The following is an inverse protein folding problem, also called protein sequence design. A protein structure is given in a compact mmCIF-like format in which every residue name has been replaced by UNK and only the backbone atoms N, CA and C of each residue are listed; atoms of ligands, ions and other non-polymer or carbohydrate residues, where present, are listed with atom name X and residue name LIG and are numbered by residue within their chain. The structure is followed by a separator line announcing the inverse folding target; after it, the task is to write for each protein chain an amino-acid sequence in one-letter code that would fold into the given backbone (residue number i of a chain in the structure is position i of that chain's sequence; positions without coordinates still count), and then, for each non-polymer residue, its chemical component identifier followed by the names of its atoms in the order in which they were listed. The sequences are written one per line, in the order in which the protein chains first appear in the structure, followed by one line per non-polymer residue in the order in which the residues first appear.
data_IF_814671069867
#
_entry.id   IF_814671069867
#
_cell.length_a   1.000
_cell.length_b   1.000
_cell.length_c   1.000
_cell.angle_alpha   90.00
_cell.angle_beta   90.00
_cell.angle_gamma   90.00
#
_symmetry.space_group_name_H-M   'P 1'
#
loop_
_entity.id
_entity.type
_entity.pdbx_description
1 polymer ?
#
# COMPACT_ATOMS: atom_id res chain seq x y z
N UNK A 1 27.97 -36.26 39.24
CA UNK A 1 27.69 -35.19 40.21
C UNK A 1 27.02 -34.28 39.19
N UNK A 2 25.45 -34.52 39.37
CA UNK A 2 24.52 -33.49 39.94
C UNK A 2 24.58 -32.24 39.35
N UNK A 3 23.55 -31.69 38.77
CA UNK A 3 22.02 -30.93 39.59
C UNK A 3 21.47 -31.17 38.40
N UNK A 4 19.99 -31.92 39.14
CA UNK A 4 19.03 -31.23 38.39
C UNK A 4 18.33 -30.18 39.39
N UNK A 5 16.61 -29.55 39.38
CA UNK A 5 16.62 -28.76 40.04
C UNK A 5 16.09 -27.59 39.65
N UNK A 6 15.01 -26.69 39.62
CA UNK A 6 13.82 -26.53 40.12
C UNK A 6 12.74 -26.30 39.32
N UNK A 7 11.61 -26.51 38.57
CA UNK A 7 9.95 -26.54 39.76
C UNK A 7 9.63 -25.24 40.14
N UNK A 8 8.80 -24.57 39.89
CA UNK A 8 7.27 -24.24 40.33
C UNK A 8 7.11 -22.86 40.81
N UNK A 9 6.15 -22.30 40.66
CA UNK A 9 5.16 -21.10 41.61
C UNK A 9 4.80 -19.82 41.24
N UNK A 10 3.99 -19.65 40.18
CA UNK A 10 2.39 -18.58 40.89
C UNK A 10 2.39 -18.09 42.10
N UNK A 11 2.08 -16.70 42.17
CA UNK A 11 1.55 -16.51 42.83
C UNK A 11 0.84 -15.01 41.81
N UNK A 12 -0.50 -15.25 42.25
CA UNK A 12 -1.34 -14.92 43.04
C UNK A 12 -1.44 -13.46 43.52
N UNK A 13 -1.64 -12.31 42.78
CA UNK A 13 -2.00 -10.85 43.09
C UNK A 13 -3.58 -11.59 43.49
N UNK A 14 -3.94 -11.56 44.76
CA UNK A 14 -5.07 -10.92 45.07
C UNK A 14 -5.53 -9.75 45.14
N UNK A 15 -6.65 -9.34 44.43
CA UNK A 15 -7.74 -8.41 43.82
C UNK A 15 -7.93 -7.68 45.21
N UNK A 16 -7.61 -7.74 46.24
CA UNK A 16 -8.36 -6.92 47.26
C UNK A 16 -8.71 -5.72 46.70
N UNK A 17 -10.43 -5.97 46.73
CA UNK A 17 -11.43 -5.30 46.40
C UNK A 17 -11.65 -4.04 47.45
N UNK A 18 -11.34 -2.92 47.41
CA UNK A 18 -11.47 -1.82 49.02
C UNK A 18 -12.62 -1.90 49.32
N UNK A 19 -12.89 -2.66 50.31
CA UNK A 19 -14.62 -2.38 51.00
C UNK A 19 -15.20 -1.08 51.13
N UNK A 20 -16.08 -1.15 50.29
CA UNK A 20 -16.80 0.26 50.11
C UNK A 20 -16.25 1.13 51.07
N UNK A 21 -16.15 2.84 50.49
CA UNK A 21 -16.16 3.79 50.71
C UNK A 21 -17.65 4.37 50.94
N UNK A 22 -18.46 4.26 52.24
CA UNK A 22 -19.76 4.81 51.79
C UNK A 22 -19.34 6.06 51.96
N UNK A 23 -19.71 6.69 50.67
CA UNK A 23 -19.52 8.13 50.59
C UNK A 23 -20.97 8.70 51.68
N UNK A 24 -20.37 9.17 52.64
CA UNK A 24 -21.68 9.89 53.29
C UNK A 24 -21.78 12.00 52.66
N UNK A 25 -22.88 12.17 52.50
CA UNK A 25 -23.26 13.06 51.88
C UNK A 25 -23.75 13.99 52.67
N UNK A 26 -23.22 15.18 52.91
CA UNK A 26 -23.50 16.48 54.06
C UNK A 26 -23.99 17.36 53.18
N UNK A 27 -25.59 18.19 53.81
CA UNK A 27 -25.94 18.97 53.32
C UNK A 27 -26.21 20.02 54.30
N UNK A 28 -25.92 21.35 53.81
CA UNK A 28 -26.13 22.70 54.88
C UNK A 28 -27.37 23.74 53.98
N UNK A 29 -27.73 24.59 54.52
CA UNK A 29 -28.35 25.41 53.94
C UNK A 29 -27.43 26.94 54.36
N UNK A 30 -27.21 27.59 53.12
CA UNK A 30 -26.50 29.25 53.39
C UNK A 30 -27.57 29.79 53.90
N UNK A 31 -27.10 31.25 54.23
CA UNK A 31 -28.00 32.34 54.38
C UNK A 31 -28.96 32.97 53.83
N UNK A 32 -28.90 32.65 52.60
CA UNK A 32 -30.10 33.00 50.95
C UNK A 32 -30.82 32.01 51.26
N UNK A 33 -30.76 30.32 52.05
CA UNK A 33 -31.39 29.35 51.89
C UNK A 33 -31.34 28.61 51.25
N UNK A 34 -30.03 28.79 50.26
CA UNK A 34 -29.88 27.42 49.47
C UNK A 34 -29.24 26.31 49.56
N UNK A 35 -29.82 25.15 49.97
CA UNK A 35 -29.57 23.95 50.10
C UNK A 35 -27.79 23.55 49.23
N UNK A 36 -27.03 22.90 49.58
CA UNK A 36 -25.97 22.53 49.10
C UNK A 36 -25.65 21.23 49.88
N UNK A 37 -25.00 20.28 48.65
CA UNK A 37 -24.51 18.61 48.77
C UNK A 37 -23.22 18.68 48.77
N UNK A 38 -22.54 18.03 49.54
CA UNK A 38 -21.03 18.21 49.54
C UNK A 38 -20.43 16.45 49.84
N UNK A 39 -19.82 15.87 49.13
CA UNK A 39 -19.21 14.52 49.49
C UNK A 39 -18.38 14.66 50.75
N UNK A 40 -17.53 15.38 50.77
CA UNK A 40 -16.81 15.19 52.35
C UNK A 40 -17.24 16.39 53.24
N UNK A 41 -16.97 16.24 54.34
CA UNK A 41 -17.16 17.07 55.45
C UNK A 41 -16.55 18.71 55.40
N UNK A 42 -15.70 18.86 54.97
CA UNK A 42 -14.84 19.50 54.76
C UNK A 42 -15.46 20.74 54.13
N UNK A 43 -15.76 20.28 52.76
CA UNK A 43 -15.76 21.10 52.09
C UNK A 43 -17.75 22.35 52.42
N UNK A 44 -17.51 21.93 53.39
CA UNK A 44 -18.82 22.82 54.21
C UNK A 44 -18.46 23.80 54.90
N UNK A 45 -18.66 25.15 54.60
CA UNK A 45 -18.20 26.24 55.34
C UNK A 45 -18.20 26.29 56.90
N UNK A 46 -17.17 26.79 57.67
CA UNK A 46 -17.13 26.48 59.17
C UNK A 46 -18.50 27.33 59.76
N UNK A 47 -19.40 28.38 59.44
CA UNK A 47 -20.59 28.66 59.85
C UNK A 47 -21.45 27.95 59.83
N UNK A 48 -21.65 27.10 58.62
CA UNK A 48 -22.70 26.05 58.54
C UNK A 48 -22.40 24.78 59.05
N UNK A 49 -21.61 23.89 59.46
CA UNK A 49 -21.01 23.11 59.95
C UNK A 49 -22.09 22.32 61.06
N UNK A 50 -21.83 23.09 61.95
CA UNK A 50 -22.88 23.24 63.28
C UNK A 50 -24.21 22.53 62.79
N UNK A 51 -24.70 22.91 61.65
CA UNK A 51 -26.29 22.59 60.96
C UNK A 51 -26.37 21.82 60.26
N UNK A 52 -25.28 21.28 59.91
CA UNK A 52 -24.99 19.95 58.57
C UNK A 52 -25.34 18.69 59.09
N UNK A 53 -26.68 18.29 58.13
CA UNK A 53 -26.45 16.83 58.22
C UNK A 53 -26.10 15.71 57.46
N UNK A 54 -25.94 14.86 58.08
CA UNK A 54 -25.43 13.58 57.39
C UNK A 54 -26.55 12.67 57.11
N UNK A 55 -26.24 12.08 55.29
CA UNK A 55 -26.84 11.27 55.01
C UNK A 55 -26.35 10.22 54.13
N UNK A 56 -26.48 9.06 54.46
CA UNK A 56 -25.62 7.78 53.90
C UNK A 56 -26.24 7.81 51.93
N UNK A 57 -27.38 7.78 51.38
CA UNK A 57 -27.26 8.15 50.64
C UNK A 57 -28.18 9.74 49.90
N UNK A 58 -27.84 10.66 48.41
CA UNK A 58 -28.04 11.83 48.53
C UNK A 58 -29.66 12.39 48.83
N UNK A 59 -30.67 11.26 48.84
CA UNK A 59 -31.92 11.58 48.95
C UNK A 59 -32.85 10.85 50.70
N UNK A 60 -31.95 10.60 51.34
CA UNK A 60 -32.11 10.13 52.70
C UNK A 60 -33.38 11.13 53.73
N UNK A 61 -32.58 12.53 52.73
CA UNK A 61 -33.37 13.52 53.80
C UNK A 61 -34.95 13.78 52.84
N UNK A 62 -35.18 13.46 52.14
CA UNK A 62 -37.01 13.32 51.25
C UNK A 62 -37.65 12.07 52.17
N UNK A 63 -38.78 12.27 52.27
CA UNK A 63 -40.08 11.60 52.80
C UNK A 63 -39.62 10.46 51.47
N UNK A 64 -40.18 8.89 51.64
CA UNK A 64 -40.23 8.28 51.01
C UNK A 64 -40.42 7.96 49.54
N UNK A 65 -42.19 8.73 49.16
CA UNK A 65 -42.76 8.56 47.99
C UNK A 65 -41.49 9.54 47.43
N UNK A 66 -40.94 10.85 48.00
CA UNK A 66 -40.32 11.59 46.85
C UNK A 66 -39.05 11.14 46.43
N UNK A 67 -38.30 10.25 47.32
CA UNK A 67 -36.84 9.52 47.57
C UNK A 67 -37.01 8.76 46.71
N UNK A 68 -37.95 7.90 46.63
CA UNK A 68 -38.33 6.95 45.25
C UNK A 68 -38.06 7.85 43.59
N UNK A 69 -38.97 8.53 43.38
CA UNK A 69 -39.49 9.94 42.46
C UNK A 69 -38.13 10.23 42.05
N UNK A 70 -37.11 10.83 43.16
CA UNK A 70 -36.00 11.62 43.01
C UNK A 70 -34.81 10.50 42.30
N UNK A 71 -34.69 9.24 42.60
CA UNK A 71 -33.74 7.88 42.17
C UNK A 71 -33.99 7.79 40.66
N UNK A 72 -35.71 7.39 40.59
CA UNK A 72 -35.96 6.81 39.10
C UNK A 72 -35.86 7.95 38.05
N UNK A 73 -35.98 9.30 38.36
CA UNK A 73 -35.84 10.35 37.65
C UNK A 73 -34.26 10.49 37.29
N UNK A 74 -33.10 10.14 38.73
CA UNK A 74 -31.79 10.19 38.00
C UNK A 74 -31.74 8.64 37.13
N UNK A 75 -32.15 8.29 37.63
CA UNK A 75 -31.80 6.76 37.00
C UNK A 75 -31.77 7.01 35.62
N UNK A 76 -33.57 7.47 35.30
CA UNK A 76 -33.65 7.90 33.77
C UNK A 76 -32.90 9.01 33.21
N UNK A 77 -32.34 9.47 33.98
CA UNK A 77 -31.35 10.67 33.18
C UNK A 77 -29.98 9.73 32.85
N UNK A 78 -29.57 9.26 33.54
CA UNK A 78 -28.37 8.94 33.65
C UNK A 78 -28.59 7.63 32.68
N UNK A 79 -29.40 7.09 32.20
CA UNK A 79 -29.85 5.69 30.89
C UNK A 79 -29.91 6.65 29.83
N UNK A 80 -30.67 8.01 29.55
CA UNK A 80 -30.49 8.57 28.19
C UNK A 80 -29.13 9.19 27.87
N UNK A 81 -28.21 9.72 28.66
CA UNK A 81 -27.19 9.89 28.95
C UNK A 81 -25.54 8.65 28.32
N UNK A 82 -26.19 7.85 29.12
CA UNK A 82 -25.36 6.34 28.75
C UNK A 82 -26.27 5.96 26.74
N UNK A 83 -27.52 6.39 26.82
CA UNK A 83 -27.41 6.17 25.20
C UNK A 83 -27.31 7.27 24.51
N UNK A 84 -27.71 8.02 24.46
CA UNK A 84 -26.74 9.23 24.23
C UNK A 84 -25.24 9.49 23.73
N UNK A 85 -24.57 8.70 24.98
CA UNK A 85 -23.53 8.44 24.41
C UNK A 85 -22.56 7.23 23.80
N UNK A 86 -23.80 6.27 24.07
CA UNK A 86 -23.55 5.44 22.89
C UNK A 86 -23.85 5.55 21.47
N UNK A 87 -24.23 5.96 21.16
CA UNK A 87 -25.11 6.59 19.97
C UNK A 87 -24.12 7.47 19.33
N UNK A 88 -23.47 8.10 20.30
CA UNK A 88 -22.41 8.83 19.84
C UNK A 88 -20.87 7.86 19.67
N UNK A 89 -20.82 7.24 20.32
CA UNK A 89 -18.96 6.55 20.18
C UNK A 89 -20.05 5.71 18.86
N UNK A 90 -20.88 4.89 18.64
CA UNK A 90 -21.34 4.24 17.51
C UNK A 90 -21.00 5.29 16.57
N UNK A 91 -21.79 5.97 16.18
CA UNK A 91 -21.39 7.25 14.82
C UNK A 91 -20.17 7.29 14.63
N UNK A 92 -18.62 7.71 15.66
CA UNK A 92 -17.77 7.54 15.42
C UNK A 92 -17.28 6.88 15.27
N UNK A 93 -17.13 5.54 15.35
CA UNK A 93 -16.58 4.31 15.27
C UNK A 93 -17.46 3.72 13.80
N UNK A 94 -18.59 4.39 13.13
CA UNK A 94 -18.93 4.32 11.97
C UNK A 94 -18.07 5.19 10.88
N UNK A 95 -17.99 6.54 11.30
CA UNK A 95 -17.16 7.42 10.71
C UNK A 95 -15.37 6.89 10.68
N UNK A 96 -14.87 6.55 11.29
CA UNK A 96 -13.69 5.78 11.28
C UNK A 96 -13.35 4.43 10.56
N UNK A 97 -14.20 3.70 10.04
CA UNK A 97 -14.45 2.87 9.53
C UNK A 97 -14.46 2.99 8.13
N UNK A 98 -15.49 3.98 7.93
CA UNK A 98 -15.33 4.93 6.52
C UNK A 98 -14.38 4.81 6.11
N UNK A 99 -13.22 6.14 6.83
CA UNK A 99 -12.40 6.57 6.58
C UNK A 99 -11.15 5.83 6.35
N UNK A 100 -11.02 4.89 7.32
CA UNK A 100 -10.17 3.56 6.97
C UNK A 100 -10.59 2.81 5.81
N UNK A 101 -11.47 2.95 5.24
CA UNK A 101 -12.11 1.86 4.25
C UNK A 101 -11.75 3.03 2.84
N UNK A 102 -12.24 3.97 3.30
CA UNK A 102 -11.72 5.16 1.85
C UNK A 102 -10.05 5.22 2.02
N UNK A 103 -9.41 5.20 2.81
CA UNK A 103 -7.92 5.28 2.43
C UNK A 103 -7.55 4.01 1.93
N UNK A 104 -7.71 3.17 2.32
CA UNK A 104 -7.53 1.65 1.79
C UNK A 104 -7.97 1.16 0.14
N UNK A 105 -8.99 2.05 -0.26
CA UNK A 105 -9.55 2.11 -1.81
C UNK A 105 -8.73 2.85 -2.18
N UNK A 106 -8.07 4.05 -1.73
CA UNK A 106 -7.87 5.29 -2.45
C UNK A 106 -5.92 4.31 -3.19
N UNK A 107 -5.66 3.59 -1.67
CA UNK A 107 -4.00 2.73 -1.72
C UNK A 107 -4.21 2.08 -2.39
N UNK A 108 -5.17 1.17 -2.61
CA UNK A 108 -5.54 -0.06 -3.85
C UNK A 108 -5.40 0.36 -5.16
N UNK A 109 -6.26 1.59 -5.23
CA UNK A 109 -6.27 2.18 -6.89
C UNK A 109 -4.47 3.05 -7.20
N UNK A 110 -3.89 3.73 -5.96
CA UNK A 110 -2.77 4.27 -6.45
C UNK A 110 -1.50 2.98 -7.08
N UNK A 111 -1.78 1.75 -6.25
CA UNK A 111 -0.81 0.86 -6.33
C UNK A 111 -1.16 -0.10 -7.87
N UNK A 112 -2.62 -0.08 -7.95
CA UNK A 112 -3.00 -0.52 -9.31
C UNK A 112 -2.32 0.42 -10.31
N UNK A 113 -2.45 1.76 -10.37
CA UNK A 113 -2.33 2.69 -11.26
C UNK A 113 -0.45 2.87 -11.67
N UNK A 114 0.52 2.56 -10.18
CA UNK A 114 1.82 2.13 -10.03
C UNK A 114 2.34 1.07 -10.73
N UNK A 115 0.93 -0.28 -11.01
CA UNK A 115 1.24 -1.25 -11.44
C UNK A 115 1.80 -1.29 -12.71
N UNK A 116 0.12 -0.69 -13.46
CA UNK A 116 0.21 -0.24 -14.72
C UNK A 116 1.24 0.57 -15.11
N UNK A 117 1.68 1.77 -14.94
CA UNK A 117 2.58 2.65 -14.99
C UNK A 117 4.18 1.72 -14.85
N UNK A 118 4.70 0.71 -14.70
CA UNK A 118 5.63 -0.11 -14.02
C UNK A 118 5.55 -0.89 -15.30
N UNK A 119 4.28 -1.82 -15.58
CA UNK A 119 4.52 -2.22 -17.19
C UNK A 119 4.50 -1.57 -18.44
N UNK A 120 4.18 0.02 -18.63
CA UNK A 120 4.99 1.21 -19.34
C UNK A 120 5.96 1.48 -20.18
N UNK A 121 6.22 1.75 -21.46
CA UNK A 121 7.98 1.58 -21.58
C UNK A 121 7.79 2.93 -22.02
N UNK A 122 8.68 3.74 -22.02
CA UNK A 122 8.52 5.01 -22.86
C UNK A 122 8.73 4.58 -24.42
N UNK A 123 8.65 5.42 -25.72
CA UNK A 123 8.99 4.85 -26.98
C UNK A 123 8.90 6.30 -27.40
N UNK A 124 9.69 6.04 -28.62
CA UNK A 124 9.92 7.23 -29.98
C UNK A 124 8.97 6.16 -31.07
N UNK A 125 7.89 7.58 -31.48
CA UNK A 125 7.00 7.24 -32.38
C UNK A 125 7.16 8.02 -33.28
N UNK A 126 8.31 7.55 -34.82
CA UNK A 126 8.85 8.35 -36.27
C UNK A 126 7.55 7.85 -36.98
N UNK A 127 6.89 8.57 -37.86
CA UNK A 127 6.08 8.18 -38.97
C UNK A 127 5.04 6.63 -38.48
N UNK A 128 5.89 6.03 -39.54
CA UNK A 128 4.83 4.46 -38.94
C UNK A 128 5.90 3.69 -38.57
N UNK A 129 7.03 4.05 -37.91
CA UNK A 129 7.93 3.05 -36.72
C UNK A 129 7.52 3.47 -35.43
N UNK A 130 7.57 2.44 -34.55
CA UNK A 130 8.16 2.61 -33.34
C UNK A 130 9.10 2.18 -32.89
N UNK A 131 10.26 3.07 -31.97
CA UNK A 131 11.35 2.70 -31.60
C UNK A 131 11.76 2.38 -30.21
N UNK A 132 11.73 1.42 -29.63
CA UNK A 132 11.78 0.68 -28.40
C UNK A 132 13.20 0.83 -27.84
N UNK A 133 13.34 1.56 -26.63
CA UNK A 133 14.65 1.56 -25.95
C UNK A 133 15.13 0.17 -25.66
N UNK A 134 15.82 -0.21 -25.47
CA UNK A 134 16.08 -1.75 -25.42
C UNK A 134 17.58 -1.83 -24.60
N UNK A 135 18.02 -2.58 -23.45
CA UNK A 135 18.95 -2.93 -22.71
C UNK A 135 19.48 -4.36 -22.84
N UNK A 136 20.74 -3.90 -23.85
CA UNK A 136 21.24 -5.60 -24.40
C UNK A 136 22.45 -5.55 -23.33
N UNK A 137 22.43 -6.81 -22.98
CA UNK A 137 24.00 -7.51 -21.67
C UNK A 137 24.62 -8.53 -22.51
N UNK A 138 26.13 -8.48 -22.67
CA UNK A 138 26.82 -9.25 -23.02
C UNK A 138 28.19 -9.49 -22.11
N UNK A 139 28.65 -9.86 -21.90
CA UNK A 139 30.45 -10.81 -21.19
C UNK A 139 30.45 -9.32 -20.60
N UNK A 140 29.77 -8.86 -19.39
CA UNK A 140 29.47 -7.80 -18.23
C UNK A 140 29.76 -6.26 -18.85
N UNK A 141 29.32 -6.46 -20.55
CA UNK A 141 29.09 -4.77 -21.31
C UNK A 141 27.86 -5.27 -21.43
N UNK A 142 27.21 -4.15 -21.01
CA UNK A 142 25.82 -3.04 -21.36
C UNK A 142 25.66 -2.36 -22.06
N UNK A 143 24.52 -2.16 -23.11
CA UNK A 143 24.40 -0.87 -24.32
C UNK A 143 22.53 -0.99 -23.87
N UNK A 144 22.46 0.44 -24.08
CA UNK A 144 21.17 1.00 -24.49
C UNK A 144 21.08 1.09 -25.59
N UNK A 145 20.35 1.06 -26.29
CA UNK A 145 19.84 0.84 -28.01
C UNK A 145 18.56 0.88 -27.91
N UNK A 146 18.22 1.82 -30.00
CA UNK A 146 16.81 1.78 -30.05
C UNK A 146 16.60 0.75 -30.84
N UNK A 147 15.48 -0.33 -30.82
CA UNK A 147 15.26 -1.22 -31.86
C UNK A 147 13.96 -0.70 -32.44
N UNK A 148 13.64 -0.58 -33.85
CA UNK A 148 12.17 -0.94 -34.36
C UNK A 148 11.06 -1.71 -34.52
N UNK A 149 10.15 -1.60 -33.59
CA UNK A 149 9.15 -3.07 -33.65
C UNK A 149 8.89 -3.75 -34.39
N UNK A 150 9.37 -4.73 -35.04
CA UNK A 150 9.12 -4.81 -36.36
C UNK A 150 8.81 -6.48 -36.63
N UNK A 151 7.06 -6.44 -36.63
CA UNK A 151 6.37 -8.01 -37.08
C UNK A 151 6.36 -8.47 -38.14
N UNK A 152 7.03 -7.94 -38.99
CA UNK A 152 7.76 -8.38 -40.13
C UNK A 152 9.53 -9.35 -40.34
N UNK A 153 9.98 -9.04 -39.02
CA UNK A 153 10.83 -9.79 -38.75
C UNK A 153 11.16 -11.06 -38.00
N UNK A 154 11.15 -11.96 -38.51
CA UNK A 154 11.43 -13.65 -38.20
C UNK A 154 12.20 -13.70 -36.39
N UNK A 155 13.62 -12.29 -36.65
CA UNK A 155 14.62 -12.49 -35.91
C UNK A 155 15.12 -11.39 -35.59
N UNK A 156 15.15 -11.04 -34.33
CA UNK A 156 15.58 -9.74 -33.62
C UNK A 156 17.28 -9.33 -34.22
N UNK A 157 17.52 -8.50 -34.90
CA UNK A 157 18.31 -7.89 -35.51
C UNK A 157 19.30 -6.74 -35.06
N UNK A 158 20.30 -6.64 -35.06
CA UNK A 158 21.30 -5.65 -34.43
C UNK A 158 22.32 -5.44 -35.67
N UNK A 159 22.48 -3.99 -35.86
CA UNK A 159 23.31 -3.87 -36.52
C UNK A 159 25.17 -3.77 -35.93
N UNK A 160 25.96 -3.83 -36.89
CA UNK A 160 27.19 -4.57 -36.83
C UNK A 160 28.21 -3.31 -35.61
N UNK A 161 27.45 -2.08 -35.65
CA UNK A 161 28.64 -1.56 -34.20
C UNK A 161 28.02 -1.66 -33.24
N UNK A 162 26.60 -2.29 -32.61
CA UNK A 162 26.26 -2.95 -31.45
C UNK A 162 26.69 -4.17 -31.12
N UNK A 163 26.60 -4.93 -32.09
CA UNK A 163 27.33 -6.61 -31.89
C UNK A 163 28.62 -6.43 -31.42
N UNK A 164 29.86 -5.79 -32.00
CA UNK A 164 31.03 -4.88 -32.12
C UNK A 164 31.19 -4.47 -30.43
N UNK A 165 30.54 -3.24 -29.58
CA UNK A 165 30.51 -2.40 -29.03
C UNK A 165 30.41 -3.50 -27.56
N UNK A 166 29.25 -4.55 -27.96
CA UNK A 166 29.29 -6.01 -27.07
C UNK A 166 29.78 -6.91 -26.75
N UNK A 167 31.13 -6.50 -27.89
CA UNK A 167 31.79 -8.06 -28.37
C UNK A 167 30.94 -9.64 -28.33
N UNK A 168 30.26 -9.57 -28.96
CA UNK A 168 29.20 -10.72 -29.43
C UNK A 168 29.57 -11.13 -30.50
N UNK A 169 30.07 -13.11 -29.83
CA UNK A 169 30.78 -13.83 -30.89
C UNK A 169 29.79 -14.14 -32.10
N UNK A 170 30.18 -14.10 -33.39
CA UNK A 170 29.58 -14.68 -34.62
C UNK A 170 29.49 -16.08 -34.35
N UNK A 171 28.64 -16.83 -33.81
CA UNK A 171 28.19 -18.59 -33.69
C UNK A 171 28.44 -18.81 -35.21
N UNK A 172 27.58 -18.58 -36.29
CA UNK A 172 27.45 -19.31 -37.07
C UNK A 172 27.16 -17.48 -38.37
N UNK A 173 27.71 -17.79 -39.66
CA UNK A 173 27.55 -17.07 -40.64
C UNK A 173 26.61 -17.85 -41.93
N UNK A 174 25.02 -16.37 -42.28
CA UNK A 174 24.36 -17.25 -43.32
C UNK A 174 24.01 -16.18 -44.46
N UNK A 175 22.58 -15.88 -44.52
CA UNK A 175 22.34 -15.25 -45.13
C UNK A 175 20.77 -14.98 -45.29
N UNK A 176 20.53 -13.95 -45.06
CA UNK A 176 19.26 -13.19 -44.75
C UNK A 176 18.56 -12.65 -45.65
N UNK A 177 16.84 -12.74 -45.97
CA UNK A 177 16.37 -12.37 -46.68
C UNK A 177 15.49 -11.16 -46.00
N UNK A 178 15.90 -9.93 -47.01
CA UNK A 178 15.22 -8.31 -46.17
C UNK A 178 14.12 -8.74 -47.19
N UNK A 179 12.62 -7.75 -46.87
CA UNK A 179 11.83 -6.88 -47.32
C UNK A 179 12.09 -6.90 -48.92
N UNK A 180 11.32 -6.63 -49.83
CA UNK A 180 11.51 -6.74 -51.29
C UNK A 180 12.51 -8.17 -51.77
N UNK A 181 12.40 -9.23 -50.93
CA UNK A 181 13.54 -10.43 -51.81
C UNK A 181 14.87 -10.43 -51.95
N UNK A 182 15.44 -9.22 -51.93
CA UNK A 182 16.94 -8.91 -51.72
C UNK A 182 17.16 -10.23 -50.59
N UNK A 183 18.54 -10.34 -50.68
CA UNK A 183 19.61 -11.21 -49.52
C UNK A 183 20.59 -10.76 -48.98
N UNK A 184 21.12 -10.63 -47.89
CA UNK A 184 22.46 -10.09 -47.11
C UNK A 184 23.25 -10.99 -46.64
N UNK A 185 24.64 -10.98 -46.65
CA UNK A 185 25.21 -11.68 -45.37
C UNK A 185 24.94 -11.32 -43.95
N UNK A 186 24.38 -12.30 -43.22
CA UNK A 186 23.92 -12.21 -41.94
C UNK A 186 24.85 -12.93 -40.99
N UNK A 187 25.36 -12.74 -39.61
CA UNK A 187 25.79 -13.21 -38.94
C UNK A 187 24.59 -13.71 -37.48
N UNK A 188 25.47 -14.81 -37.46
CA UNK A 188 24.37 -15.28 -36.04
C UNK A 188 24.96 -14.84 -34.68
N UNK A 189 24.74 -14.77 -33.77
CA UNK A 189 25.09 -14.03 -32.23
C UNK A 189 23.99 -14.75 -30.96
N UNK A 190 24.25 -14.32 -29.83
CA UNK A 190 23.85 -14.20 -29.07
C UNK A 190 24.13 -13.71 -27.44
N UNK A 191 23.11 -12.58 -27.28
CA UNK A 191 22.79 -12.39 -25.83
C UNK A 191 23.03 -13.00 -24.63
N UNK A 192 23.73 -12.57 -23.37
CA UNK A 192 23.47 -13.20 -22.23
C UNK A 192 22.00 -12.93 -21.96
N UNK A 193 22.25 -11.33 -22.02
CA UNK A 193 20.61 -10.77 -22.13
C UNK A 193 19.81 -9.93 -22.66
N UNK A 194 19.05 -9.82 -22.96
CA UNK A 194 17.61 -8.66 -23.62
C UNK A 194 16.65 -7.78 -22.92
N UNK A 195 16.67 -7.20 -22.87
CA UNK A 195 15.52 -6.25 -21.61
C UNK A 195 15.06 -4.81 -22.39
N UNK A 196 13.60 -5.27 -22.36
CA UNK A 196 12.66 -4.37 -22.98
C UNK A 196 11.42 -4.52 -21.91
N UNK A 197 11.43 -2.98 -21.36
CA UNK A 197 10.16 -2.29 -20.81
C UNK A 197 10.59 -3.41 -19.25
N UNK A 198 9.28 -4.17 -18.46
CA UNK A 198 9.75 -4.92 -17.21
C UNK A 198 10.49 -6.77 -18.36
N UNK A 199 10.17 -6.51 -19.04
CA UNK A 199 10.46 -8.03 -19.51
C UNK A 199 11.96 -8.20 -19.87
N UNK A 200 12.81 -9.11 -19.15
CA UNK A 200 13.76 -9.74 -19.82
C UNK A 200 14.05 -10.74 -19.78
N UNK A 201 14.68 -11.00 -21.42
CA UNK A 201 15.13 -12.41 -21.67
C UNK A 201 16.39 -12.90 -21.52
N UNK A 202 16.91 -13.97 -21.31
CA UNK A 202 18.40 -14.72 -21.04
C UNK A 202 18.76 -15.89 -22.56
N UNK A 203 19.74 -15.65 -23.10
CA UNK A 203 20.37 -16.67 -23.72
C UNK A 203 19.79 -16.45 -25.15
N UNK A 204 19.66 -15.18 -25.81
CA UNK A 204 19.10 -15.08 -26.66
C UNK A 204 19.30 -14.17 -27.67
N UNK A 205 19.22 -15.53 -29.09
CA UNK A 205 19.91 -15.50 -29.85
C UNK A 205 19.74 -14.13 -31.26
N UNK A 206 20.43 -13.62 -31.64
CA UNK A 206 20.67 -12.63 -32.26
C UNK A 206 20.90 -12.29 -33.74
N UNK A 207 20.41 -11.80 -35.13
CA UNK A 207 20.83 -11.53 -36.12
C UNK A 207 21.74 -10.71 -36.54
N UNK A 208 23.08 -10.23 -36.80
CA UNK A 208 23.90 -9.55 -37.15
C UNK A 208 23.59 -8.59 -38.01
N UNK A 209 23.73 -7.75 -38.61
CA UNK A 209 23.57 -7.27 -39.73
C UNK A 209 24.64 -6.07 -40.33
N UNK A 210 25.35 -5.93 -41.50
CA UNK A 210 25.55 -4.21 -41.40
C UNK A 210 24.78 -3.30 -41.81
N UNK A 211 25.04 -2.11 -41.21
CA UNK A 211 24.49 -1.08 -41.35
C UNK A 211 24.09 -0.74 -43.11
N UNK A 212 23.11 -0.87 -43.19
CA UNK A 212 22.59 -0.38 -45.02
C UNK A 212 22.78 1.59 -44.63
N UNK A 213 23.58 1.93 -45.33
CA UNK A 213 23.73 3.48 -45.31
C UNK A 213 22.05 3.96 -45.53
N UNK A 214 21.34 3.70 -44.80
CA UNK A 214 19.93 4.55 -45.39
C UNK A 214 19.19 5.16 -44.33
N UNK A 215 19.74 4.59 -43.10
CA UNK A 215 18.74 5.00 -41.50
C UNK A 215 19.51 5.01 -40.23
N UNK A 216 20.61 5.97 -39.66
CA UNK A 216 20.93 6.03 -38.75
C UNK A 216 20.13 6.10 -37.57
N UNK A 217 19.26 5.94 -37.46
CA UNK A 217 18.16 6.49 -36.44
C UNK A 217 18.30 5.35 -35.66
N UNK A 218 18.13 3.77 -36.19
CA UNK A 218 18.16 2.90 -34.73
C UNK A 218 19.07 2.05 -35.18
N UNK A 219 19.36 1.07 -33.96
CA UNK A 219 20.43 0.15 -34.20
C UNK A 219 19.79 -1.03 -34.29
N UNK A 220 18.96 -1.51 -35.14
CA UNK A 220 18.24 -2.68 -35.09
C UNK A 220 17.07 -2.88 -35.27
N UNK A 221 16.53 -4.33 -35.34
CA UNK A 221 15.18 -4.59 -34.94
C UNK A 221 14.63 -5.27 -34.07
N UNK A 222 13.22 -5.32 -33.35
CA UNK A 222 12.44 -5.93 -32.30
C UNK A 222 12.02 -6.97 -32.97
N UNK A 223 12.30 -8.35 -33.40
CA UNK A 223 11.43 -9.34 -33.70
C UNK A 223 10.81 -9.98 -33.41
N UNK A 224 10.46 -11.11 -33.94
CA UNK A 224 8.78 -12.27 -33.54
C UNK A 224 9.46 -13.17 -32.71
N UNK A 225 10.44 -13.42 -32.71
CA UNK A 225 11.19 -13.98 -31.64
C UNK A 225 11.22 -13.94 -30.01
N UNK A 226 11.14 -12.14 -29.76
CA UNK A 226 11.05 -11.52 -28.83
C UNK A 226 9.78 -11.11 -28.47
N UNK A 227 8.82 -10.67 -30.09
CA UNK A 227 7.47 -10.08 -29.67
C UNK A 227 6.02 -11.39 -29.15
N UNK A 228 6.63 -12.83 -29.93
CA UNK A 228 5.41 -13.22 -29.98
C UNK A 228 5.62 -14.00 -28.51
N UNK A 229 6.01 -13.82 -27.27
CA UNK A 229 6.62 -14.41 -25.89
C UNK A 229 6.13 -13.29 -24.73
N UNK A 230 5.54 -11.94 -25.59
CA UNK A 230 5.11 -10.89 -24.52
C UNK A 230 3.39 -10.52 -25.51
N UNK A 231 2.41 -9.98 -24.71
CA UNK A 231 1.70 -9.18 -24.85
C UNK A 231 1.88 -8.08 -24.64
N UNK A 232 1.77 -7.53 -25.99
CA UNK A 232 1.73 -5.71 -26.21
C UNK A 232 0.79 -4.88 -26.73
N UNK A 233 0.93 -3.81 -25.85
CA UNK A 233 -0.68 -2.38 -26.62
C UNK A 233 0.16 -1.32 -26.95
N UNK A 234 0.48 -0.78 -28.11
CA UNK A 234 0.91 0.85 -28.37
C UNK A 234 -0.27 1.93 -27.87
N UNK A 235 0.31 2.71 -27.12
CA UNK A 235 -0.89 4.12 -27.19
C UNK A 235 -0.06 5.35 -27.41
N UNK A 236 -0.25 5.40 -28.77
CA UNK A 236 0.30 6.67 -29.87
C UNK A 236 0.18 7.94 -28.85
N UNK A 237 -1.03 8.20 -28.18
CA UNK A 237 -1.04 9.32 -27.44
C UNK A 237 -0.08 10.23 -26.67
N UNK A 238 0.29 8.78 -25.67
CA UNK A 238 1.05 8.78 -24.81
C UNK A 238 2.77 8.31 -25.33
N UNK A 239 2.74 8.00 -26.01
CA UNK A 239 4.27 7.45 -26.58
C UNK A 239 4.80 6.51 -25.97
N UNK A 240 3.99 5.54 -25.27
CA UNK A 240 4.32 4.43 -24.91
C UNK A 240 3.64 3.00 -25.35
N UNK A 241 4.76 1.72 -24.84
CA UNK A 241 4.41 0.57 -25.03
C UNK A 241 3.98 -0.16 -23.87
N UNK A 242 3.29 -1.05 -23.94
CA UNK A 242 3.07 -1.67 -22.32
C UNK A 242 2.73 -3.03 -22.62
N UNK A 243 4.04 -3.80 -22.39
CA UNK A 243 4.82 -5.32 -22.17
C UNK A 243 4.45 -6.21 -21.24
N UNK A 244 3.99 -7.04 -21.60
CA UNK A 244 3.66 -7.87 -20.06
C UNK A 244 3.89 -9.34 -20.58
N UNK A 245 4.63 -10.08 -19.76
CA UNK A 245 5.06 -11.99 -19.84
C UNK A 245 3.91 -12.38 -20.66
N UNK A 246 3.85 -13.04 -21.05
CA UNK A 246 3.30 -14.11 -21.62
C UNK A 246 3.74 -15.50 -20.85
N UNK A 247 3.13 -15.90 -19.54
CA UNK A 247 2.79 -17.32 -19.00
C UNK A 247 2.73 -18.36 -20.38
N UNK A 248 3.63 -18.87 -20.42
CA UNK A 248 3.52 -20.49 -20.68
C UNK A 248 3.41 -21.95 -19.82
#
# INVERSE_FOLDING_TARGET
MTRAGRMLCLAGLLLALPAGAAAEFYRYTDRSGRTHFVDEFWKIPEEYRPQAGRYREKYDHLPEEQRILHLEAERSRERELEEERRRETERQLEELRREEEAVRLRRAEEEERRRRRAEETEVEIAGNRVLVPVTLANHGLEARVRLVLDTGASHTVLYRPVAERLRILTLARGQSRLAGGRTVHSEVGRLEAIQVGPVRMRDFPVVILPVEAEDPSCDGLLGMDFLQRVDYAIQYETSTVRFTPRHR
#
